data_IF_566194040827
#
_entry.id   IF_566194040827
#
_cell.length_a   1.000
_cell.length_b   1.000
_cell.length_c   1.000
_cell.angle_alpha   90.00
_cell.angle_beta   90.00
_cell.angle_gamma   90.00
#
_symmetry.space_group_name_H-M   'P 1'
#
loop_
_entity.id
_entity.type
_entity.pdbx_description
1 polymer ?
#
# COMPACT_ATOMS: atom_id res chain seq x y z
N UNK A 1 -11.53 10.13 -0.39
CA UNK A 1 -11.58 8.77 0.24
C UNK A 1 -13.22 8.54 0.60
N UNK A 2 -13.78 7.61 -0.08
CA UNK A 2 -15.07 7.16 0.11
C UNK A 2 -15.57 6.88 1.61
N UNK A 3 -15.89 7.15 2.77
CA UNK A 3 -15.41 6.86 4.03
C UNK A 3 -17.23 6.42 4.16
N UNK A 4 -16.73 5.28 4.27
CA UNK A 4 -17.75 3.72 4.86
C UNK A 4 -18.05 3.75 6.30
N UNK A 5 -19.02 5.08 6.27
CA UNK A 5 -19.01 5.40 8.44
C UNK A 5 -19.93 3.68 8.67
N UNK A 6 -19.38 2.73 9.40
CA UNK A 6 -19.93 2.11 9.63
C UNK A 6 -21.03 2.64 11.45
N UNK A 7 -22.01 3.40 10.82
CA UNK A 7 -22.65 4.20 12.31
C UNK A 7 -23.12 3.27 13.00
N UNK A 8 -22.90 3.12 14.60
CA UNK A 8 -23.55 2.46 14.94
C UNK A 8 -24.85 3.29 15.92
N UNK A 9 -25.09 4.38 15.26
CA UNK A 9 -26.47 4.90 15.07
C UNK A 9 -27.91 3.96 15.11
N UNK A 10 -28.41 3.17 15.81
CA UNK A 10 -29.72 3.39 15.84
C UNK A 10 -30.87 3.69 14.93
N UNK A 11 -31.39 3.80 13.82
CA UNK A 11 -32.29 4.22 13.68
C UNK A 11 -33.28 2.80 13.17
N UNK A 12 -34.25 2.83 14.86
CA UNK A 12 -35.06 1.46 14.24
C UNK A 12 -36.36 1.85 13.48
N UNK A 13 -35.91 1.24 12.20
CA UNK A 13 -36.87 1.03 11.06
C UNK A 13 -37.89 -0.11 11.55
N UNK A 14 -39.02 -0.42 11.72
CA UNK A 14 -39.97 -1.93 12.09
C UNK A 14 -40.26 -1.95 10.46
N UNK A 15 -39.48 -2.58 9.95
CA UNK A 15 -39.74 -3.49 9.12
C UNK A 15 -39.73 -4.69 9.57
N UNK A 16 -41.18 -5.03 9.40
CA UNK A 16 -41.72 -6.68 10.01
C UNK A 16 -40.37 -8.09 8.95
N UNK A 17 -39.98 -8.43 10.05
CA UNK A 17 -39.62 -10.15 9.32
C UNK A 17 -38.11 -9.80 8.69
N UNK A 18 -36.93 -9.08 9.51
CA UNK A 18 -36.00 -9.08 8.59
C UNK A 18 -34.75 -8.91 9.86
N UNK A 19 -34.31 -10.32 10.25
CA UNK A 19 -33.01 -10.29 11.03
C UNK A 19 -31.65 -10.37 10.33
N UNK A 20 -30.60 -9.56 10.74
CA UNK A 20 -29.26 -9.06 10.43
C UNK A 20 -28.74 -8.27 9.17
N UNK A 21 -29.36 -7.21 9.28
CA UNK A 21 -28.21 -6.16 8.71
C UNK A 21 -28.15 -4.78 9.14
N UNK A 22 -28.79 -4.63 10.54
CA UNK A 22 -29.26 -3.47 11.29
C UNK A 22 -27.72 -2.83 10.94
N UNK A 23 -26.73 -3.24 10.87
CA UNK A 23 -24.92 -2.85 11.01
C UNK A 23 -24.75 -2.35 9.60
N UNK A 24 -25.07 -2.58 8.29
CA UNK A 24 -24.79 -2.40 7.62
C UNK A 24 -25.76 -0.79 6.47
N UNK A 25 -25.62 -0.60 7.05
CA UNK A 25 -25.49 1.41 6.51
C UNK A 25 -24.33 1.77 5.86
N UNK A 26 -24.47 1.67 4.56
CA UNK A 26 -23.39 1.92 3.19
C UNK A 26 -24.20 3.74 3.09
N UNK A 27 -23.51 4.63 3.86
CA UNK A 27 -23.70 5.78 3.74
C UNK A 27 -22.99 6.73 2.52
N UNK A 28 -23.80 6.80 1.20
CA UNK A 28 -23.43 7.63 -0.08
C UNK A 28 -23.74 8.96 0.03
N UNK A 29 -22.45 9.88 0.27
CA UNK A 29 -22.79 11.46 0.24
C UNK A 29 -22.75 12.15 -0.86
N UNK A 30 -23.40 13.17 -0.32
CA UNK A 30 -23.96 14.32 -1.91
C UNK A 30 -22.29 14.74 -2.49
N UNK A 31 -22.75 14.47 -3.62
CA UNK A 31 -21.73 14.93 -5.08
C UNK A 31 -21.27 13.66 -5.37
N UNK A 32 -21.27 12.30 -4.60
CA UNK A 32 -20.88 10.92 -5.05
C UNK A 32 -21.86 10.43 -6.20
N UNK A 33 -21.07 9.91 -7.63
CA UNK A 33 -21.84 9.39 -9.04
C UNK A 33 -22.13 8.11 -8.63
N UNK A 34 -23.51 7.31 -8.46
CA UNK A 34 -23.59 6.18 -8.41
C UNK A 34 -23.81 5.22 -9.83
N UNK A 35 -23.32 4.42 -10.37
CA UNK A 35 -23.78 3.59 -11.02
C UNK A 35 -24.80 2.34 -10.69
N UNK A 36 -25.45 1.77 -11.24
CA UNK A 36 -26.49 0.60 -10.36
C UNK A 36 -27.09 -0.10 -11.35
N UNK A 37 -26.59 -1.50 -11.56
CA UNK A 37 -26.82 -2.09 -12.71
C UNK A 37 -27.62 -3.41 -12.15
N UNK A 38 -27.94 -3.10 -10.96
CA UNK A 38 -28.68 -4.59 -10.57
C UNK A 38 -30.45 -3.66 -11.11
N UNK A 39 -30.84 -5.35 -11.88
CA UNK A 39 -32.15 -5.52 -12.88
C UNK A 39 -32.86 -6.37 -11.82
N UNK A 40 -32.51 -6.85 -10.35
CA UNK A 40 -33.30 -8.01 -9.81
C UNK A 40 -33.28 -7.69 -8.50
N UNK A 41 -32.15 -7.26 -8.04
CA UNK A 41 -32.00 -6.87 -6.59
C UNK A 41 -32.18 -5.39 -6.06
N UNK A 42 -33.63 -4.86 -4.96
CA UNK A 42 -33.06 -4.08 -4.34
C UNK A 42 -32.45 -4.07 -2.66
N UNK A 43 -31.31 -4.69 -3.42
CA UNK A 43 -30.76 -4.88 -1.91
C UNK A 43 -30.24 -3.56 -1.83
N UNK A 44 -29.33 -3.32 -2.66
CA UNK A 44 -28.51 -1.80 -2.84
C UNK A 44 -29.43 -0.88 -2.20
N UNK A 45 -30.22 -0.80 -2.55
CA UNK A 45 -31.24 0.38 -2.38
C UNK A 45 -32.46 0.28 -0.59
N UNK A 46 -31.93 -1.30 -0.45
CA UNK A 46 -32.73 -1.32 0.75
C UNK A 46 -31.22 -0.90 1.84
N UNK A 47 -29.97 -1.51 1.60
CA UNK A 47 -29.13 -1.25 3.23
C UNK A 47 -28.41 -0.16 2.21
N UNK A 48 -28.29 0.58 1.27
CA UNK A 48 -27.55 1.49 0.80
C UNK A 48 -28.46 3.56 1.35
N UNK A 49 -27.90 3.89 1.93
CA UNK A 49 -28.47 5.61 2.27
C UNK A 49 -28.06 6.35 1.52
N UNK A 50 -28.86 6.89 0.28
CA UNK A 50 -28.27 8.06 -0.64
C UNK A 50 -28.55 9.78 0.00
N UNK A 51 -27.62 10.19 0.32
CA UNK A 51 -27.70 11.78 0.37
C UNK A 51 -27.26 12.52 -0.37
N UNK A 52 -27.98 13.01 -1.26
CA UNK A 52 -27.80 13.91 -2.61
C UNK A 52 -26.50 12.88 -3.79
N UNK A 53 -26.45 11.82 -3.39
CA UNK A 53 -25.60 11.23 -4.60
C UNK A 53 -26.64 11.29 -6.18
N UNK A 54 -26.15 11.36 -6.99
CA UNK A 54 -26.52 11.00 -8.28
C UNK A 54 -26.65 9.52 -8.52
N UNK A 55 -27.86 8.49 -9.08
CA UNK A 55 -27.70 7.30 -9.37
C UNK A 55 -28.05 7.28 -10.85
N UNK A 56 -27.13 6.53 -11.44
CA UNK A 56 -27.06 6.20 -13.22
C UNK A 56 -27.56 4.91 -13.07
N UNK A 57 -28.36 4.11 -14.34
CA UNK A 57 -28.58 3.05 -14.39
C UNK A 57 -27.86 1.89 -15.29
N UNK A 58 -26.73 3.20 -16.48
CA UNK A 58 -26.16 2.49 -17.44
C UNK A 58 -25.00 3.33 -17.10
N UNK A 59 -23.86 2.71 -17.88
CA UNK A 59 -22.56 2.86 -18.25
C UNK A 59 -22.58 4.30 -18.87
N UNK A 60 -22.78 5.64 -18.68
CA UNK A 60 -22.17 6.86 -19.71
C UNK A 60 -21.04 6.94 -20.30
N UNK A 61 -20.79 7.63 -21.22
CA UNK A 61 -19.60 7.59 -22.08
C UNK A 61 -18.72 9.16 -20.93
N UNK A 62 -17.39 8.25 -20.77
CA UNK A 62 -16.47 9.35 -20.13
C UNK A 62 -16.67 9.57 -18.68
N UNK A 63 -17.98 8.98 -17.88
CA UNK A 63 -18.47 9.31 -16.67
C UNK A 63 -17.43 8.14 -16.10
N UNK A 64 -16.88 8.78 -14.41
CA UNK A 64 -16.27 8.15 -13.39
C UNK A 64 -17.48 7.87 -12.19
N UNK A 65 -17.67 6.75 -11.65
CA UNK A 65 -18.36 6.21 -10.48
C UNK A 65 -17.56 5.79 -9.17
N UNK A 66 -17.97 6.67 -8.61
CA UNK A 66 -17.44 6.37 -7.19
C UNK A 66 -18.19 4.88 -6.42
N UNK A 67 -19.09 4.74 -6.73
CA UNK A 67 -19.68 3.72 -6.06
C UNK A 67 -20.17 2.82 -7.44
N UNK A 68 -20.27 1.60 -7.76
CA UNK A 68 -20.71 1.06 -8.56
C UNK A 68 -21.30 -0.29 -8.04
N UNK A 69 -22.47 -0.48 -8.13
CA UNK A 69 -23.22 -1.86 -7.74
C UNK A 69 -23.66 -2.79 -8.77
N UNK A 70 -23.61 -3.96 -8.57
CA UNK A 70 -24.29 -5.14 -9.56
C UNK A 70 -24.43 -6.44 -8.96
N UNK A 71 -25.90 -6.76 -9.26
CA UNK A 71 -26.49 -8.05 -8.92
C UNK A 71 -25.33 -9.39 -9.37
N UNK A 72 -24.71 -9.78 -8.43
CA UNK A 72 -24.01 -11.21 -8.60
C UNK A 72 -24.45 -12.33 -9.35
N UNK A 73 -25.87 -12.79 -9.09
CA UNK A 73 -26.72 -14.01 -9.06
C UNK A 73 -27.64 -13.57 -10.31
N UNK A 74 -27.09 -12.44 -11.30
CA UNK A 74 -27.31 -11.78 -12.35
C UNK A 74 -26.77 -12.12 -13.44
N UNK A 75 -25.52 -12.57 -12.98
CA UNK A 75 -24.71 -13.02 -14.25
C UNK A 75 -23.96 -14.83 -14.22
N UNK A 76 -23.80 -14.85 -15.29
CA UNK A 76 -22.96 -15.96 -15.76
C UNK A 76 -21.55 -15.74 -15.48
N UNK A 77 -20.58 -16.80 -14.73
CA UNK A 77 -19.57 -16.86 -14.36
C UNK A 77 -18.45 -15.55 -15.56
N UNK A 78 -18.63 -15.51 -16.57
CA UNK A 78 -17.78 -14.97 -17.83
C UNK A 78 -18.38 -13.16 -17.94
N UNK A 79 -20.04 -13.45 -17.88
CA UNK A 79 -21.03 -11.91 -17.72
C UNK A 79 -19.99 -11.24 -16.54
N UNK A 80 -19.54 -12.05 -15.10
CA UNK A 80 -19.05 -11.37 -13.87
C UNK A 80 -17.84 -11.09 -14.51
N UNK A 81 -16.90 -11.59 -15.18
CA UNK A 81 -15.68 -11.50 -15.18
C UNK A 81 -15.57 -10.10 -16.07
N UNK A 82 -16.55 -10.11 -17.53
CA UNK A 82 -16.28 -9.04 -18.46
C UNK A 82 -16.94 -7.58 -17.64
N UNK A 83 -18.13 -7.75 -16.91
CA UNK A 83 -18.41 -6.47 -16.02
C UNK A 83 -17.20 -6.62 -15.28
N UNK A 84 -16.24 -7.07 -14.20
CA UNK A 84 -15.43 -6.46 -13.65
C UNK A 84 -14.39 -5.55 -14.11
N UNK A 85 -13.80 -6.39 -15.06
CA UNK A 85 -13.11 -5.50 -16.26
C UNK A 85 -13.59 -3.85 -16.90
N UNK A 86 -14.95 -3.61 -16.78
CA UNK A 86 -15.67 -2.70 -17.63
C UNK A 86 -15.67 -1.78 -16.28
N UNK A 87 -16.59 -2.48 -14.96
CA UNK A 87 -16.23 -1.62 -13.67
C UNK A 87 -15.50 -0.58 -13.35
N UNK A 88 -13.63 -1.85 -13.25
CA UNK A 88 -12.86 -0.38 -13.21
C UNK A 88 -12.39 0.49 -13.20
N UNK A 89 -12.61 -0.10 -15.12
CA UNK A 89 -12.39 1.24 -15.98
C UNK A 89 -13.17 2.41 -15.62
N UNK A 90 -14.22 2.39 -15.05
CA UNK A 90 -15.30 3.35 -14.88
C UNK A 90 -15.40 4.07 -13.59
N UNK A 91 -14.33 3.23 -12.54
CA UNK A 91 -14.60 3.90 -11.47
C UNK A 91 -13.74 4.74 -11.57
N UNK A 92 -13.83 5.98 -10.27
CA UNK A 92 -12.83 6.90 -10.05
C UNK A 92 -11.86 6.34 -9.14
N UNK A 93 -10.54 7.03 -8.70
CA UNK A 93 -9.61 6.86 -8.37
C UNK A 93 -9.53 6.35 -6.93
N UNK A 94 -10.78 6.25 -6.44
CA UNK A 94 -10.99 6.02 -5.01
C UNK A 94 -12.65 4.67 -5.18
N UNK A 95 -13.07 4.80 -6.64
CA UNK A 95 -14.25 4.17 -6.58
C UNK A 95 -14.17 2.51 -5.76
N UNK A 96 -15.33 2.36 -5.57
CA UNK A 96 -15.91 1.23 -5.14
C UNK A 96 -16.76 0.22 -5.85
N UNK A 97 -16.62 -1.26 -6.09
CA UNK A 97 -17.74 -1.67 -6.21
C UNK A 97 -18.02 -2.75 -5.35
N UNK A 98 -19.23 -2.41 -5.26
CA UNK A 98 -20.33 -3.19 -4.02
C UNK A 98 -21.06 -4.10 -4.78
N UNK A 99 -21.43 -5.57 -4.33
CA UNK A 99 -22.12 -6.76 -4.82
C UNK A 99 -22.90 -7.32 -4.09
N UNK A 100 -23.93 -7.93 -4.17
CA UNK A 100 -24.90 -8.59 -3.25
C UNK A 100 -25.23 -9.92 -3.87
N UNK A 101 -25.26 -11.14 -3.70
CA UNK A 101 -25.96 -12.21 -3.86
C UNK A 101 -25.88 -13.18 -2.87
N UNK A 102 -27.06 -14.17 -3.02
CA UNK A 102 -26.77 -15.74 -2.89
C UNK A 102 -25.68 -16.02 -3.03
N UNK A 103 -25.04 -16.97 -1.97
CA UNK A 103 -23.48 -17.35 -2.70
C UNK A 103 -23.63 -19.03 -1.65
N UNK A 104 -23.08 -19.83 -2.56
CA UNK A 104 -23.30 -20.72 -1.86
C UNK A 104 -21.68 -21.17 -0.83
N UNK A 105 -21.62 -21.72 0.45
CA UNK A 105 -21.10 -21.89 1.28
C UNK A 105 -20.04 -22.92 1.12
N UNK A 106 -20.34 -23.88 -0.09
CA UNK A 106 -19.25 -25.01 -0.29
C UNK A 106 -19.58 -25.54 -1.96
N UNK A 107 -18.12 -25.81 -2.22
CA UNK A 107 -18.14 -26.36 -3.91
C UNK A 107 -17.04 -25.38 -4.79
N UNK A 108 -17.09 -25.50 -5.89
CA UNK A 108 -16.22 -24.41 -6.26
C UNK A 108 -16.87 -23.84 -7.91
N UNK A 109 -18.15 -24.72 -8.07
CA UNK A 109 -18.61 -24.15 -9.32
C UNK A 109 -19.63 -22.76 -8.99
N UNK A 110 -19.60 -22.25 -10.15
CA UNK A 110 -20.76 -20.95 -10.75
C UNK A 110 -21.53 -22.01 -11.02
N UNK A 111 -22.62 -21.94 -10.96
CA UNK A 111 -23.92 -22.68 -11.52
C UNK A 111 -25.01 -21.78 -11.59
N UNK A 112 -26.16 -22.66 -12.91
CA UNK A 112 -27.27 -21.82 -13.15
C UNK A 112 -28.52 -22.61 -12.17
N UNK A 113 -29.02 -21.70 -11.65
CA UNK A 113 -29.98 -21.84 -10.71
C UNK A 113 -31.87 -21.42 -11.34
N UNK A 114 -32.46 -22.51 -12.36
CA UNK A 114 -33.62 -21.33 -12.30
C UNK A 114 -33.32 -20.12 -13.52
N UNK A 115 -33.67 -19.07 -13.32
CA UNK A 115 -33.27 -17.56 -14.57
C UNK A 115 -32.16 -17.22 -13.97
N UNK A 116 -31.23 -17.66 -13.01
CA UNK A 116 -30.13 -16.66 -12.40
C UNK A 116 -28.77 -17.54 -11.97
N UNK A 117 -27.93 -17.45 -11.48
CA UNK A 117 -26.87 -18.26 -10.97
C UNK A 117 -26.19 -17.89 -9.45
N UNK A 118 -25.79 -19.15 -9.35
CA UNK A 118 -25.44 -19.34 -8.16
C UNK A 118 -23.62 -19.20 -7.96
N UNK A 119 -23.10 -18.09 -7.47
CA UNK A 119 -21.48 -18.45 -7.70
C UNK A 119 -21.41 -19.16 -6.17
N UNK A 120 -20.10 -19.87 -5.68
CA UNK A 120 -19.41 -20.29 -4.88
C UNK A 120 -18.80 -19.29 -4.01
N UNK A 121 -18.29 -18.91 -2.41
CA UNK A 121 -17.63 -18.16 -2.11
C UNK A 121 -16.07 -18.71 -2.75
N UNK A 122 -15.70 -19.74 -2.68
CA UNK A 122 -13.96 -20.12 -3.23
C UNK A 122 -13.86 -19.80 -4.83
N UNK A 123 -15.15 -19.62 -5.54
CA UNK A 123 -15.33 -19.45 -6.78
C UNK A 123 -15.25 -17.49 -6.97
N UNK A 124 -15.78 -16.94 -5.99
CA UNK A 124 -15.37 -15.55 -6.35
C UNK A 124 -14.34 -15.44 -5.56
N UNK A 125 -13.85 -15.49 -4.47
CA UNK A 125 -12.53 -15.07 -4.21
C UNK A 125 -11.13 -15.48 -5.05
N UNK A 126 -11.25 -16.35 -5.91
CA UNK A 126 -10.85 -16.60 -6.95
C UNK A 126 -10.75 -15.37 -7.74
N UNK A 127 -11.76 -15.36 -8.40
CA UNK A 127 -11.82 -13.99 -9.35
C UNK A 127 -11.72 -12.54 -8.63
N UNK A 128 -11.50 -12.26 -7.37
CA UNK A 128 -11.31 -11.25 -6.71
C UNK A 128 -9.81 -10.95 -6.38
N UNK A 129 -9.10 -12.13 -6.50
CA UNK A 129 -7.42 -12.34 -6.23
C UNK A 129 -6.60 -10.99 -6.66
N UNK A 130 -6.92 -10.06 -8.20
CA UNK A 130 -6.32 -8.91 -8.54
C UNK A 130 -6.87 -7.94 -7.63
N UNK A 131 -7.65 -7.50 -6.45
CA UNK A 131 -8.87 -6.93 -6.28
C UNK A 131 -8.74 -6.87 -4.51
N UNK A 132 -8.45 -5.35 -4.05
CA UNK A 132 -8.66 -5.32 -2.87
C UNK A 132 -10.27 -5.82 -2.12
N UNK A 133 -10.62 -6.39 -1.76
CA UNK A 133 -11.59 -6.97 -1.42
C UNK A 133 -12.07 -7.37 0.48
N UNK A 134 -13.30 -6.97 0.88
CA UNK A 134 -13.87 -7.24 2.20
C UNK A 134 -14.89 -7.69 1.65
N UNK A 135 -15.63 -9.24 2.21
CA UNK A 135 -16.86 -9.23 2.60
C UNK A 135 -17.60 -8.45 4.03
N UNK A 136 -18.43 -7.44 3.75
CA UNK A 136 -19.33 -6.78 4.35
C UNK A 136 -20.19 -7.22 5.33
N UNK A 137 -20.94 -8.35 5.34
CA UNK A 137 -22.12 -9.02 5.74
C UNK A 137 -22.39 -10.50 5.13
N UNK A 138 -23.20 -11.10 6.10
CA UNK A 138 -24.22 -12.27 5.55
C UNK A 138 -25.36 -11.86 6.46
N UNK A 139 -26.33 -12.33 5.09
CA UNK A 139 -27.62 -12.40 5.82
C UNK A 139 -27.79 -13.83 5.60
N UNK A 140 -28.45 -14.41 6.98
CA UNK A 140 -28.74 -15.70 6.78
C UNK A 140 -30.19 -15.64 6.83
N UNK A 141 -30.45 -16.73 5.46
CA UNK A 141 -31.99 -16.58 5.22
C UNK A 141 -32.32 -18.09 6.22
N UNK A 142 -33.34 -17.92 6.71
CA UNK A 142 -34.22 -18.75 7.59
C UNK A 142 -34.12 -19.65 7.87
N UNK A 143 -33.92 -20.40 9.26
CA UNK A 143 -33.09 -21.43 9.66
C UNK A 143 -33.93 -22.78 9.79
N UNK A 144 -35.03 -22.64 9.45
CA UNK A 144 -36.63 -23.45 8.62
C UNK A 144 -35.84 -24.26 7.47
N UNK A 145 -34.90 -23.66 6.49
CA UNK A 145 -34.75 -24.64 5.38
C UNK A 145 -33.38 -25.42 5.81
N UNK A 146 -34.03 -26.87 6.03
CA UNK A 146 -32.76 -27.70 6.33
C UNK A 146 -32.02 -27.88 4.90
N UNK A 147 -31.03 -27.42 4.40
CA UNK A 147 -30.10 -28.33 3.47
C UNK A 147 -29.83 -26.93 2.38
N UNK A 148 -30.34 -25.55 2.50
CA UNK A 148 -29.91 -24.84 1.17
C UNK A 148 -28.78 -23.84 1.91
N UNK A 149 -27.59 -24.86 1.51
CA UNK A 149 -26.39 -23.66 2.41
C UNK A 149 -25.86 -22.23 1.56
N UNK A 150 -26.44 -21.78 0.97
CA UNK A 150 -26.30 -20.52 -0.06
C UNK A 150 -26.95 -19.90 1.38
N UNK A 151 -25.98 -18.71 1.27
CA UNK A 151 -26.03 -17.39 2.11
C UNK A 151 -26.35 -16.10 1.47
N UNK A 152 -26.87 -15.42 1.81
CA UNK A 152 -26.57 -13.64 0.56
C UNK A 152 -25.28 -13.06 1.75
N UNK A 153 -25.03 -12.92 1.03
CA UNK A 153 -23.32 -11.95 0.74
C UNK A 153 -23.08 -10.68 0.41
N UNK A 154 -22.54 -9.86 1.06
CA UNK A 154 -22.13 -8.23 0.40
C UNK A 154 -20.54 -8.50 0.31
N UNK A 155 -20.28 -7.60 -0.60
CA UNK A 155 -18.91 -7.61 -0.95
C UNK A 155 -18.52 -6.30 -1.18
N UNK A 156 -17.56 -5.53 -0.91
CA UNK A 156 -16.87 -4.21 -1.37
C UNK A 156 -15.91 -4.70 -1.73
N UNK A 157 -15.47 -4.39 -2.79
CA UNK A 157 -14.46 -4.40 -3.59
C UNK A 157 -13.67 -3.24 -4.17
N UNK A 158 -12.02 -2.92 -4.52
CA UNK A 158 -11.75 -1.86 -4.95
C UNK A 158 -10.45 -2.24 -5.73
N UNK A 159 -10.07 -1.23 -6.47
CA UNK A 159 -8.72 -1.18 -7.15
C UNK A 159 -7.62 -1.42 -6.45
N UNK A 160 -6.61 -2.44 -6.82
CA UNK A 160 -5.41 -2.53 -5.82
C UNK A 160 -4.65 -1.48 -6.17
N UNK A 161 -4.56 -0.21 -5.56
CA UNK A 161 -3.24 0.55 -5.39
C UNK A 161 -1.83 -0.03 -5.27
N UNK A 162 -1.07 0.72 -6.23
CA UNK A 162 0.88 0.10 -5.53
C UNK A 162 0.86 0.70 -4.53
N UNK A 163 1.91 0.01 -4.06
CA UNK A 163 2.65 0.56 -2.61
C UNK A 163 3.87 1.11 -2.62
N UNK A 164 4.11 2.27 -2.26
CA UNK A 164 5.65 2.92 -2.45
C UNK A 164 6.00 2.60 -0.90
N UNK A 165 6.91 2.31 -0.74
CA UNK A 165 8.21 2.11 0.29
C UNK A 165 8.44 2.88 0.66
N UNK A 166 8.62 3.95 1.08
CA UNK A 166 9.53 5.35 1.54
C UNK A 166 10.96 5.36 2.21
N UNK A 167 12.13 4.92 1.97
CA UNK A 167 12.98 4.58 2.64
C UNK A 167 13.95 5.81 2.58
N UNK A 168 13.32 7.16 3.62
CA UNK A 168 13.78 8.78 3.14
C UNK A 168 14.88 8.69 4.56
N UNK A 169 14.98 7.82 5.16
CA UNK A 169 16.22 8.33 6.04
C UNK A 169 17.41 8.57 6.02
N UNK A 170 18.47 9.38 6.69
CA UNK A 170 19.60 9.86 6.92
C UNK A 170 20.69 8.99 6.11
N UNK A 171 21.26 9.23 5.39
CA UNK A 171 22.44 8.72 4.67
C UNK A 171 23.47 7.71 6.29
N UNK A 172 23.55 6.39 5.20
CA UNK A 172 24.28 5.33 6.56
C UNK A 172 23.54 4.52 7.53
N UNK A 173 22.43 4.64 7.89
CA UNK A 173 21.13 4.01 8.65
C UNK A 173 21.18 2.42 7.83
N UNK A 174 21.42 2.35 6.77
CA UNK A 174 21.32 1.04 6.18
C UNK A 174 19.88 0.96 5.26
N UNK A 175 19.71 2.16 4.84
CA UNK A 175 18.77 2.08 3.50
C UNK A 175 19.00 0.78 2.43
N UNK A 176 19.95 1.25 1.86
CA UNK A 176 19.98 0.66 0.52
C UNK A 176 20.50 -1.24 0.54
N UNK A 177 21.22 -1.37 2.39
CA UNK A 177 20.55 -2.67 2.92
C UNK A 177 19.45 -3.14 2.77
N UNK A 178 18.85 -2.32 4.05
CA UNK A 178 17.46 -2.58 3.84
C UNK A 178 16.76 -3.22 2.53
N UNK A 179 16.66 -2.09 1.50
CA UNK A 179 15.91 -2.32 -0.14
C UNK A 179 16.34 -3.78 -0.49
N UNK A 180 18.06 -3.72 -0.78
CA UNK A 180 18.35 -5.21 -1.35
C UNK A 180 18.14 -6.55 -0.11
N UNK A 181 17.89 -6.54 0.59
CA UNK A 181 17.61 -7.51 1.84
C UNK A 181 16.27 -7.77 1.39
N UNK A 182 15.63 -7.22 2.03
CA UNK A 182 14.03 -7.59 1.80
C UNK A 182 12.70 -6.64 0.75
N UNK A 183 13.55 -6.13 -0.37
CA UNK A 183 12.62 -5.88 -1.35
C UNK A 183 13.49 -6.58 -2.75
N UNK A 184 14.77 -7.33 -2.78
CA UNK A 184 15.09 -7.31 -4.09
C UNK A 184 13.89 -8.09 -5.21
N UNK A 185 12.80 -8.15 -4.97
CA UNK A 185 11.37 -8.40 -5.77
C UNK A 185 10.94 -7.31 -6.39
N UNK A 186 10.87 -6.23 -6.12
CA UNK A 186 10.77 -4.82 -6.17
C UNK A 186 11.42 -3.75 -6.64
N UNK A 187 11.21 -3.20 -7.92
CA UNK A 187 11.98 -2.05 -8.40
C UNK A 187 12.44 -1.37 -7.39
N UNK A 188 13.60 -0.42 -7.62
CA UNK A 188 13.77 0.57 -6.54
C UNK A 188 14.36 1.52 -7.19
N UNK A 189 13.86 2.49 -7.18
CA UNK A 189 14.03 3.84 -7.33
C UNK A 189 15.44 4.98 -6.17
N UNK A 190 16.19 4.72 -6.79
CA UNK A 190 17.73 5.15 -6.04
C UNK A 190 17.78 6.36 -6.24
N UNK A 191 17.94 7.40 -5.50
CA UNK A 191 18.03 8.90 -5.54
C UNK A 191 19.59 9.24 -6.29
N UNK A 192 20.47 8.50 -5.51
CA UNK A 192 21.57 9.04 -5.95
C UNK A 192 21.89 8.48 -7.38
N UNK A 193 21.56 7.50 -7.90
CA UNK A 193 21.25 7.07 -9.35
C UNK A 193 20.64 7.78 -10.45
N UNK A 194 19.32 8.45 -10.20
CA UNK A 194 18.48 9.01 -10.54
C UNK A 194 19.55 10.97 -10.55
N UNK A 195 19.84 11.00 -9.91
CA UNK A 195 20.85 12.05 -9.72
C UNK A 195 22.19 12.21 -11.10
N UNK A 196 22.85 10.96 -11.04
CA UNK A 196 23.70 10.45 -11.71
C UNK A 196 22.78 10.55 -12.92
N UNK A 197 21.99 9.88 -13.76
CA UNK A 197 21.13 9.78 -14.59
C UNK A 197 20.85 11.38 -15.16
N UNK A 198 20.19 12.38 -14.50
CA UNK A 198 20.21 13.75 -14.54
C UNK A 198 21.25 14.45 -15.22
N UNK A 199 22.66 14.16 -14.32
CA UNK A 199 23.84 14.38 -15.08
C UNK A 199 23.90 14.43 -16.19
N UNK A 200 24.40 12.91 -16.28
CA UNK A 200 24.49 12.69 -17.59
C UNK A 200 23.26 12.44 -19.13
N UNK A 201 22.39 13.98 -18.36
CA UNK A 201 21.66 13.59 -19.57
C UNK A 201 20.38 12.62 -20.38
N UNK A 202 20.39 11.28 -19.20
CA UNK A 202 19.48 10.28 -19.66
C UNK A 202 18.37 10.48 -19.16
N UNK A 203 17.70 11.08 -18.71
CA UNK A 203 16.21 11.66 -17.68
C UNK A 203 16.17 12.94 -17.99
N UNK A 204 14.40 13.18 -18.85
CA UNK A 204 13.82 14.14 -19.66
C UNK A 204 13.86 15.36 -17.79
N UNK A 205 14.39 16.34 -18.04
CA UNK A 205 13.94 17.70 -16.69
C UNK A 205 13.99 18.63 -17.22
N UNK A 206 13.39 19.46 -16.47
CA UNK A 206 13.97 21.20 -16.96
C UNK A 206 16.01 20.88 -16.82
N UNK A 207 15.72 22.57 -17.98
CA UNK A 207 17.20 23.22 -17.99
C UNK A 207 17.83 23.73 -16.75
N UNK A 208 16.90 24.43 -15.86
CA UNK A 208 18.00 24.89 -14.45
C UNK A 208 17.91 23.70 -13.80
N UNK A 209 16.94 23.21 -13.61
CA UNK A 209 17.05 21.27 -12.52
C UNK A 209 18.54 20.75 -12.79
N UNK A 210 18.81 20.61 -14.31
CA UNK A 210 19.62 19.94 -14.81
C UNK A 210 21.15 20.60 -14.55
N UNK A 211 21.12 22.38 -14.99
CA UNK A 211 22.27 22.81 -14.45
C UNK A 211 22.58 22.52 -13.11
N UNK A 212 21.32 22.53 -12.00
CA UNK A 212 21.75 22.71 -10.62
C UNK A 212 22.28 21.64 -10.41
N UNK A 213 21.79 20.05 -10.62
CA UNK A 213 22.42 19.16 -10.41
C UNK A 213 24.19 19.17 -11.17
N UNK A 214 24.41 19.08 -12.03
CA UNK A 214 25.34 19.99 -12.30
C UNK A 214 26.88 20.42 -12.04
N UNK A 215 26.12 21.47 -11.63
CA UNK A 215 27.03 22.32 -10.76
C UNK A 215 27.32 21.19 -9.32
N UNK A 216 26.30 20.72 -8.69
CA UNK A 216 26.82 20.24 -7.46
C UNK A 216 27.18 18.93 -6.91
N UNK A 217 26.85 18.04 -8.54
CA UNK A 217 27.35 16.23 -8.41
C UNK A 217 27.90 15.96 -7.95
N UNK A 218 28.36 15.77 -6.92
CA UNK A 218 30.05 15.26 -6.33
C UNK A 218 28.76 13.75 -5.00
N UNK A 219 29.62 12.53 -5.86
CA UNK A 219 28.85 11.23 -5.03
C UNK A 219 29.16 11.30 -3.62
N UNK A 220 30.46 12.11 -3.19
CA UNK A 220 31.14 12.23 -2.01
C UNK A 220 29.70 13.00 -1.30
N UNK A 221 28.76 13.94 -1.74
CA UNK A 221 28.31 15.10 -1.16
C UNK A 221 27.27 14.92 -1.38
N UNK A 222 26.52 13.52 -2.38
CA UNK A 222 25.06 13.79 -2.21
C UNK A 222 24.17 14.93 -1.41
N UNK A 223 24.36 14.35 -0.03
CA UNK A 223 23.32 14.82 1.06
C UNK A 223 23.31 16.57 0.78
N UNK A 224 24.58 17.46 0.82
CA UNK A 224 24.60 18.65 0.40
C UNK A 224 24.53 19.12 -0.59
N UNK A 225 24.18 18.11 -2.00
CA UNK A 225 23.39 18.87 -3.20
C UNK A 225 21.80 18.27 -2.77
N UNK A 226 20.93 17.44 -2.62
CA UNK A 226 20.09 17.18 -1.80
C UNK A 226 19.08 18.38 -0.96
N UNK A 227 20.16 18.85 -0.50
CA UNK A 227 20.02 20.05 0.60
C UNK A 227 18.93 21.05 -0.23
N UNK A 228 20.28 21.19 -0.94
CA UNK A 228 19.87 22.28 -1.95
C UNK A 228 19.33 22.86 -2.95
N UNK A 229 18.48 21.16 -3.43
CA UNK A 229 17.96 20.79 -4.50
C UNK A 229 16.15 21.47 -3.36
N UNK A 230 16.45 20.84 -2.36
CA UNK A 230 15.16 21.83 -1.54
C UNK A 230 14.89 22.78 -1.05
N UNK A 231 15.98 23.17 -0.75
CA UNK A 231 15.73 24.39 -0.52
C UNK A 231 15.45 25.52 -1.48
N UNK A 232 16.29 25.36 -2.40
CA UNK A 232 16.02 26.18 -4.32
C UNK A 232 14.20 25.61 -4.76
N UNK A 233 13.69 25.29 -4.00
CA UNK A 233 12.31 24.23 -4.53
C UNK A 233 11.90 23.47 -6.25
N UNK A 234 13.46 23.07 -6.10
CA UNK A 234 12.87 22.07 -6.94
C UNK A 234 12.35 20.23 -6.76
N UNK A 235 11.56 20.53 -5.32
CA UNK A 235 10.74 19.19 -4.93
C UNK A 235 9.92 18.98 -5.62
N UNK A 236 8.84 19.41 -6.33
CA UNK A 236 8.00 18.73 -7.10
C UNK A 236 8.50 18.29 -8.46
N UNK A 237 9.46 18.90 -9.22
CA UNK A 237 10.39 17.99 -10.21
C UNK A 237 10.66 16.46 -10.06
N UNK A 238 11.69 17.29 -8.96
CA UNK A 238 12.14 15.75 -8.51
C UNK A 238 11.28 14.53 -8.15
N UNK A 239 10.18 14.54 -7.45
CA UNK A 239 9.26 13.90 -7.40
C UNK A 239 8.07 13.50 -8.77
N UNK A 240 8.56 14.50 -9.69
CA UNK A 240 7.76 13.86 -10.79
C UNK A 240 8.61 12.66 -11.15
N UNK A 241 10.11 13.32 -11.14
CA UNK A 241 11.33 12.08 -12.04
C UNK A 241 10.89 10.54 -11.19
N UNK A 242 10.65 10.89 -9.71
CA UNK A 242 10.37 9.36 -9.13
C UNK A 242 8.93 8.86 -9.46
N UNK A 243 8.39 9.67 -9.40
CA UNK A 243 6.76 8.88 -10.19
C UNK A 243 7.23 8.10 -11.48
N UNK A 244 7.54 9.20 -12.56
CA UNK A 244 7.87 8.54 -13.33
C UNK A 244 8.62 7.41 -13.77
N UNK A 245 10.21 6.82 -13.04
CA UNK A 245 10.76 5.90 -12.24
C UNK A 245 9.77 4.59 -11.82
N UNK A 246 8.92 5.59 -10.71
CA UNK A 246 8.07 4.15 -10.30
C UNK A 246 6.65 3.41 -10.95
N UNK A 247 6.87 4.15 -12.64
CA UNK A 247 5.78 3.12 -13.42
C UNK A 247 4.37 2.50 -12.73
N UNK A 248 4.07 3.22 -11.69
CA UNK A 248 2.95 3.13 -11.11
C UNK A 248 2.68 1.26 -10.56
N UNK A 249 3.93 0.81 -10.17
CA UNK A 249 3.72 -0.37 -9.29
C UNK A 249 4.31 -0.12 -8.34
N UNK A 250 3.97 -1.36 -7.56
CA UNK A 250 5.08 -1.66 -6.03
C UNK A 250 6.47 -1.28 -5.41
N UNK A 251 7.21 -0.13 -4.88
CA UNK A 251 8.22 0.51 -5.37
C UNK A 251 8.82 0.90 -3.88
N UNK A 252 10.01 0.54 -4.04
CA UNK A 252 11.21 1.50 -2.94
C UNK A 252 11.35 2.55 -3.61
N UNK A 253 11.35 3.11 -2.87
CA UNK A 253 12.00 4.95 -3.03
C UNK A 253 13.19 4.87 -1.86
N UNK A 254 14.14 4.54 -2.32
CA UNK A 254 15.59 4.78 -1.47
C UNK A 254 16.21 5.75 -1.85
N UNK A 255 16.29 6.82 -0.80
CA UNK A 255 16.70 8.29 -1.08
C UNK A 255 16.73 9.12 -0.19
N UNK A 256 17.82 9.58 0.21
CA UNK A 256 17.71 10.97 1.73
C UNK A 256 16.73 11.66 1.30
N UNK A 257 15.77 11.93 2.09
CA UNK A 257 14.95 13.26 1.84
C UNK A 257 14.65 13.85 3.23
N UNK A 258 15.28 15.57 3.16
CA UNK A 258 15.14 15.80 4.71
C UNK A 258 14.03 15.73 5.09
N UNK A 259 14.04 15.20 7.01
CA UNK A 259 12.85 15.22 7.25
C UNK A 259 11.36 16.27 7.26
N UNK A 260 12.22 17.65 7.44
CA UNK A 260 10.53 18.48 7.03
C UNK A 260 10.12 18.32 6.15
N UNK A 261 10.73 17.64 4.73
CA UNK A 261 9.69 17.06 3.63
C UNK A 261 9.16 15.91 3.44
N UNK A 262 9.39 14.74 4.69
CA UNK A 262 9.06 13.69 4.95
C UNK A 262 7.04 13.92 4.26
N UNK A 263 6.62 14.45 5.36
CA UNK A 263 4.99 14.67 4.79
C UNK A 263 4.84 14.60 3.15
N UNK A 264 5.32 15.63 2.85
CA UNK A 264 5.61 16.11 1.59
C UNK A 264 5.52 14.99 0.36
N UNK A 265 6.47 14.33 0.64
CA UNK A 265 6.85 13.01 -0.19
C UNK A 265 5.79 11.87 -0.34
N UNK A 266 5.35 12.14 1.24
CA UNK A 266 4.30 10.79 1.19
C UNK A 266 3.01 11.66 0.88
N UNK A 267 2.75 12.45 1.08
CA UNK A 267 1.38 13.26 0.28
C UNK A 267 1.36 13.37 -1.11
N UNK A 268 2.59 13.30 -1.77
CA UNK A 268 2.34 13.05 -3.67
C UNK A 268 2.47 12.23 -4.19
N UNK A 269 3.13 11.07 -3.30
CA UNK A 269 2.71 9.42 -3.60
C UNK A 269 1.18 9.27 -3.52
N UNK A 270 0.68 9.50 -2.50
CA UNK A 270 -0.42 9.36 -1.97
C UNK A 270 -1.69 10.10 -2.91
N UNK A 271 -1.19 11.60 -3.44
CA UNK A 271 -1.79 12.37 -4.58
C UNK A 271 -1.65 11.39 -6.05
N UNK A 272 -0.71 10.68 -6.32
CA UNK A 272 -0.47 9.85 -7.58
C UNK A 272 -0.73 8.27 -7.33
N UNK A 273 -1.82 8.17 -6.60
CA UNK A 273 -2.78 7.10 -6.29
C UNK A 273 -1.97 6.04 -5.63
N UNK A 274 -0.41 5.98 -4.81
CA UNK A 274 0.07 4.99 -4.30
C UNK A 274 -0.38 4.70 -3.07
N UNK A 275 -0.43 4.09 -2.19
CA UNK A 275 -0.46 3.79 -0.79
C UNK A 275 1.37 3.71 0.04
N UNK A 276 1.80 5.07 -0.05
CA UNK A 276 2.50 5.64 0.43
C UNK A 276 3.34 4.98 2.06
N UNK A 277 3.69 4.31 1.83
CA UNK A 277 4.61 3.49 3.23
C UNK A 277 5.60 4.59 3.80
N UNK A 278 5.57 5.00 5.16
CA UNK A 278 7.01 5.35 5.73
C UNK A 278 8.18 4.58 6.30
N UNK A 279 9.29 4.07 5.73
CA UNK A 279 9.69 3.52 6.57
C UNK A 279 10.95 3.80 7.37
N UNK A 280 10.41 3.46 8.75
CA UNK A 280 11.47 3.81 9.48
C UNK A 280 11.89 3.11 10.92
N UNK A 281 13.20 2.92 10.81
CA UNK A 281 13.69 2.25 11.96
C UNK A 281 15.00 2.73 12.28
N UNK A 282 15.19 2.30 13.95
CA UNK A 282 16.36 3.09 14.47
C UNK A 282 17.86 1.71 14.17
N UNK A 283 18.48 2.10 13.79
CA UNK A 283 19.38 1.12 13.97
C UNK A 283 20.77 2.48 14.73
N UNK A 284 21.62 1.73 15.56
CA UNK A 284 22.49 2.46 16.26
C UNK A 284 23.55 2.48 14.69
N UNK A 285 24.31 3.63 14.59
CA UNK A 285 25.05 4.37 13.01
C UNK A 285 26.07 3.02 13.08
N UNK A 286 26.38 1.67 12.66
CA UNK A 286 27.00 0.92 12.55
C UNK A 286 28.18 1.40 11.34
N UNK A 287 27.90 2.35 11.12
CA UNK A 287 28.71 2.72 9.89
C UNK A 287 29.60 4.38 10.13
N UNK A 288 30.80 4.08 10.17
CA UNK A 288 31.75 5.46 10.75
C UNK A 288 31.53 6.23 9.17
N UNK A 289 31.39 8.03 9.28
CA UNK A 289 31.33 8.48 8.06
C UNK A 289 32.44 8.05 7.12
N UNK A 290 33.00 8.65 6.05
CA UNK A 290 33.86 8.16 5.51
C UNK A 290 35.07 9.44 5.71
N UNK A 291 35.51 10.40 6.37
CA UNK A 291 36.45 11.09 7.39
C UNK A 291 36.87 10.47 8.41
N UNK A 292 35.92 10.04 9.24
CA UNK A 292 35.76 8.73 10.24
C UNK A 292 36.77 7.41 10.02
N UNK A 293 36.33 7.18 8.54
CA UNK A 293 36.88 5.87 8.04
C UNK A 293 38.50 6.17 7.66
N UNK A 294 37.92 7.19 6.63
CA UNK A 294 39.89 7.39 6.30
C UNK A 294 40.76 7.86 7.19
N UNK A 295 40.12 8.68 8.56
CA UNK A 295 40.97 8.64 9.57
C UNK A 295 41.60 7.19 10.32
N UNK A 296 40.44 6.58 10.69
CA UNK A 296 40.83 4.82 11.05
C UNK A 296 42.30 4.03 10.28
N UNK A 297 41.29 4.24 8.95
CA UNK A 297 42.56 3.86 7.94
C UNK A 297 44.07 4.77 8.04
N UNK A 298 44.16 5.32 8.19
CA UNK A 298 45.73 6.61 8.21
C UNK A 298 46.12 5.78 10.09
N UNK A 299 45.32 5.99 11.19
CA UNK A 299 45.53 5.49 12.16
C UNK A 299 46.12 3.68 11.75
N UNK A 300 45.39 3.24 11.28
CA UNK A 300 45.59 1.65 11.35
C UNK A 300 46.93 1.60 10.54
N UNK A 301 47.13 2.37 9.26
CA UNK A 301 48.18 2.15 8.41
C UNK A 301 49.45 2.87 9.17
N UNK A 302 49.40 3.76 10.12
CA UNK A 302 50.90 4.53 11.39
C UNK A 302 51.21 3.24 12.08
N UNK A 303 50.55 2.65 12.08
CA UNK A 303 51.38 0.83 13.10
C UNK A 303 50.25 1.38 14.61
N UNK A 304 49.52 2.93 14.52
CA UNK A 304 48.75 3.00 16.04
C UNK A 304 47.54 2.98 15.99
N UNK A 305 47.18 1.47 16.08
CA UNK A 305 45.87 0.75 16.12
C UNK A 305 45.56 0.40 17.94
N UNK A 306 44.61 1.69 18.18
CA UNK A 306 44.56 1.55 19.97
C UNK A 306 43.40 0.05 20.01
N UNK A 307 43.37 -0.70 19.05
CA UNK A 307 42.25 -1.98 19.24
C UNK A 307 43.11 -3.36 19.50
N UNK A 308 44.53 -2.85 19.41
CA UNK A 308 45.19 -4.00 19.92
C UNK A 308 45.97 -4.27 21.31
N UNK A 309 46.46 -3.05 22.15
CA UNK A 309 46.44 -2.81 23.20
C UNK A 309 45.17 -3.14 24.54
N UNK A 310 44.01 -2.87 24.17
CA UNK A 310 42.83 -3.43 24.59
C UNK A 310 42.39 -4.81 24.67
N UNK A 311 42.79 -5.47 23.55
CA UNK A 311 42.45 -7.16 23.60
C UNK A 311 43.23 -7.83 24.22
N UNK A 312 44.78 -6.98 24.10
CA UNK A 312 45.80 -8.26 25.49
C UNK A 312 45.51 -7.60 26.82
N UNK A 313 45.15 -6.90 26.83
CA UNK A 313 44.56 -6.57 28.41
C UNK A 313 43.53 -7.27 28.73
N UNK A 314 42.63 -7.46 27.90
CA UNK A 314 41.80 -8.34 28.49
C UNK A 314 41.57 -10.09 28.54
N UNK A 315 42.57 -10.59 27.97
CA UNK A 315 42.74 -11.61 28.02
C UNK A 315 43.48 -12.21 28.91
N UNK A 316 44.17 -11.37 29.97
CA UNK A 316 45.44 -11.49 30.83
C UNK A 316 43.92 -11.49 32.26
N UNK A 317 42.88 -10.88 31.83
CA UNK A 317 42.36 -11.00 33.10
C UNK A 317 40.99 -12.42 33.19
N UNK A 318 40.80 -12.63 32.30
CA UNK A 318 40.12 -13.88 31.94
C UNK A 318 40.91 -15.50 32.42
N UNK A 319 42.39 -15.46 32.11
CA UNK A 319 42.80 -16.59 32.79
C UNK A 319 42.91 -16.63 34.52
N UNK A 320 42.50 -15.59 35.33
CA UNK A 320 42.87 -15.27 36.47
C UNK A 320 41.20 -15.56 37.18
N UNK A 321 40.14 -15.48 36.45
CA UNK A 321 38.83 -15.98 36.55
C UNK A 321 38.82 -17.31 36.65
N UNK A 322 38.97 -18.21 35.73
CA UNK A 322 39.08 -19.69 35.58
C UNK A 322 39.91 -20.52 37.21
N UNK A 323 40.89 -19.49 37.44
CA UNK A 323 41.40 -20.46 38.26
C UNK A 323 40.87 -20.32 40.07
N UNK A 324 39.53 -19.42 39.67
CA UNK A 324 38.41 -19.42 40.91
C UNK A 324 37.64 -20.28 41.79
N UNK A 325 36.94 -20.47 39.95
CA UNK A 325 35.64 -21.47 39.85
C UNK A 325 36.77 -23.50 40.04
N UNK A 326 37.25 -23.67 39.78
CA UNK A 326 38.00 -24.89 39.81
C UNK A 326 38.27 -25.13 41.61
N UNK A 327 38.41 -24.42 42.59
CA UNK A 327 38.81 -24.25 44.13
C UNK A 327 37.20 -24.19 44.82
N UNK A 328 35.91 -24.14 43.85
CA UNK A 328 34.51 -24.19 44.83
C UNK A 328 33.82 -25.00 44.62
N UNK A 329 34.43 -26.24 43.69
CA UNK A 329 33.70 -27.70 43.70
C UNK A 329 34.37 -28.85 44.14
N UNK A 330 35.41 -28.60 44.69
CA UNK A 330 36.07 -29.68 45.57
C UNK A 330 35.90 -29.16 47.55
N UNK A 331 34.99 -29.03 47.89
CA UNK A 331 34.55 -29.01 49.52
C UNK A 331 33.26 -29.77 49.99
#
# INVERSE_FOLDING_TARGET
MVVIELSPSRVEYKIADQTYLESLCITISSGMRVLDLSQRSDAFSRYCLFWGASVDKQIGVGHHYDVVHIDVNALSEKEFESSLEAIFRTLSANGVLLFGGEVAGQGKAWRQIGDGYLPSFANLKNKLNGHAWKMLGVVNNDVSTPNNHAQWMFFHVSVIKPTAFLLLGSPGVGKSTMARRHFSHLPVVQGDQIYKAIFDGKLTVSQQFREEIQSLFDPCRILRMTLSLFEKGYFDELMDVWLQNAKYQDVVIDSYVPPKYHKRVRDRFSDAGYVAIDMRWELSKTMCSKRAAEENVSVFMRGNSPLVEERVSRRFSLAAATGFIRKLISR
#
